data_IF_695659637569
#
_entry.id   IF_695659637569
#
_cell.length_a   1.000
_cell.length_b   1.000
_cell.length_c   1.000
_cell.angle_alpha   90.00
_cell.angle_beta   90.00
_cell.angle_gamma   90.00
#
_symmetry.space_group_name_H-M   'P 1'
#
loop_
_entity.id
_entity.type
_entity.pdbx_description
1 polymer ?
#
# COMPACT_ATOMS: atom_id res chain seq x y z
N UNK A 1 31.08 -14.34 9.19
CA UNK A 1 29.88 -13.84 9.55
C UNK A 1 29.06 -14.35 8.83
N UNK A 2 28.45 -15.40 9.35
CA UNK A 2 27.27 -16.52 8.58
C UNK A 2 26.15 -16.10 8.83
N UNK A 3 25.43 -15.51 7.60
CA UNK A 3 23.83 -15.17 8.01
C UNK A 3 22.93 -16.57 7.90
N UNK A 4 22.78 -16.79 9.21
CA UNK A 4 21.59 -17.55 9.11
C UNK A 4 20.26 -17.54 8.34
N UNK A 5 20.14 -18.53 7.51
CA UNK A 5 19.30 -19.01 6.36
C UNK A 5 17.73 -18.90 7.74
N UNK A 6 17.24 -17.51 7.85
CA UNK A 6 16.06 -17.97 8.95
C UNK A 6 14.77 -18.35 7.97
N UNK A 7 14.76 -19.90 8.08
CA UNK A 7 12.96 -20.23 6.96
C UNK A 7 11.91 -20.04 8.14
N UNK A 8 10.99 -18.68 7.50
CA UNK A 8 10.36 -18.35 7.68
C UNK A 8 9.08 -19.34 7.14
N UNK A 9 8.85 -20.16 7.87
CA UNK A 9 7.75 -21.02 7.48
C UNK A 9 6.61 -20.42 7.93
N UNK A 10 5.91 -19.40 6.48
CA UNK A 10 4.59 -19.09 6.77
C UNK A 10 3.54 -20.43 6.43
N UNK A 11 2.81 -20.00 7.56
CA UNK A 11 1.43 -21.27 7.48
C UNK A 11 0.68 -21.07 6.15
N UNK A 12 0.92 -22.11 5.47
CA UNK A 12 -0.16 -21.92 3.76
C UNK A 12 -1.33 -22.54 4.66
N UNK A 13 -2.31 -21.70 4.72
CA UNK A 13 -3.72 -21.83 5.07
C UNK A 13 -4.06 -22.38 3.47
N UNK A 14 -4.16 -23.60 3.36
CA UNK A 14 -4.91 -24.67 2.50
C UNK A 14 -6.37 -24.39 2.56
N UNK A 15 -6.71 -23.81 1.66
CA UNK A 15 -8.21 -23.41 1.71
C UNK A 15 -9.04 -24.57 0.61
N UNK A 16 -9.20 -25.53 1.00
CA UNK A 16 -10.01 -26.38 0.66
C UNK A 16 -11.15 -26.37 -0.21
N UNK A 17 -11.71 -26.39 -1.05
CA UNK A 17 -12.55 -26.01 -1.85
C UNK A 17 -14.01 -26.90 -1.57
N UNK A 18 -13.84 -27.85 -0.99
CA UNK A 18 -14.96 -29.04 -0.72
C UNK A 18 -15.51 -29.91 0.12
N UNK A 19 -15.11 -28.70 1.19
CA UNK A 19 -16.01 -29.23 2.76
C UNK A 19 -16.90 -28.45 2.93
N UNK A 20 -18.29 -29.27 2.37
CA UNK A 20 -19.77 -29.04 2.91
C UNK A 20 -19.67 -29.58 4.35
N UNK A 21 -19.24 -28.78 5.69
CA UNK A 21 -19.41 -29.22 6.76
C UNK A 21 -20.27 -28.41 7.81
N UNK A 22 -21.35 -28.72 7.88
CA UNK A 22 -22.10 -27.84 8.82
C UNK A 22 -21.70 -27.14 10.33
N UNK A 23 -21.26 -26.05 10.30
CA UNK A 23 -20.92 -25.46 11.60
C UNK A 23 -21.53 -24.34 11.83
N UNK A 24 -22.46 -24.93 12.86
CA UNK A 24 -23.39 -24.04 12.91
C UNK A 24 -23.75 -23.40 14.85
N UNK A 25 -22.57 -22.65 14.70
CA UNK A 25 -22.72 -21.66 15.99
C UNK A 25 -23.79 -20.80 16.12
N UNK A 26 -24.71 -20.87 16.71
CA UNK A 26 -26.21 -19.76 17.57
C UNK A 26 -25.41 -19.09 18.59
N UNK A 27 -24.67 -18.05 18.47
CA UNK A 27 -24.55 -17.32 19.28
C UNK A 27 -25.20 -15.82 18.81
N UNK A 28 -25.92 -14.94 18.58
CA UNK A 28 -26.94 -14.10 18.49
C UNK A 28 -28.75 -14.57 17.90
N UNK A 29 -28.64 -15.67 18.39
CA UNK A 29 -29.93 -15.51 18.17
C UNK A 29 -31.26 -15.02 19.28
N UNK A 30 -32.44 -13.21 19.33
CA UNK A 30 -32.73 -13.61 20.08
C UNK A 30 -33.87 -14.88 20.27
N UNK A 31 -34.60 -14.89 21.40
CA UNK A 31 -35.12 -16.22 21.22
C UNK A 31 -36.50 -15.75 20.86
N UNK A 32 -36.97 -17.14 20.23
CA UNK A 32 -38.26 -17.31 19.67
C UNK A 32 -39.28 -16.89 20.85
N UNK A 33 -39.83 -15.29 20.49
CA UNK A 33 -41.20 -15.23 21.24
C UNK A 33 -42.19 -15.92 20.36
N UNK A 34 -42.26 -17.11 20.40
CA UNK A 34 -43.78 -18.19 21.02
C UNK A 34 -44.33 -17.53 22.20
N UNK A 35 -44.40 -15.92 21.49
CA UNK A 35 -45.63 -15.86 23.04
C UNK A 35 -47.00 -17.34 22.07
N UNK A 36 -47.27 -18.11 22.57
CA UNK A 36 -48.75 -18.55 22.45
C UNK A 36 -49.18 -17.68 23.75
N UNK A 37 -50.07 -17.06 22.94
CA UNK A 37 -51.13 -16.18 23.54
C UNK A 37 -52.22 -16.98 24.12
N UNK A 38 -52.65 -17.53 25.26
CA UNK A 38 -53.84 -18.33 25.80
C UNK A 38 -54.60 -17.05 26.01
N UNK A 39 -55.38 -15.91 25.15
CA UNK A 39 -55.79 -14.80 25.84
C UNK A 39 -56.61 -14.07 24.72
N UNK A 40 -56.98 -14.66 23.21
CA UNK A 40 -58.00 -14.65 22.45
C UNK A 40 -59.19 -15.58 22.55
N UNK A 41 -59.46 -15.90 24.04
CA UNK A 41 -60.76 -16.60 24.30
C UNK A 41 -61.40 -15.16 24.56
N UNK A 42 -62.13 -14.63 23.94
CA UNK A 42 -63.11 -13.62 23.48
C UNK A 42 -64.57 -14.25 24.23
N UNK A 43 -64.59 -14.75 25.58
CA UNK A 43 -65.55 -14.91 26.22
C UNK A 43 -66.31 -13.74 25.92
N UNK A 44 -67.41 -14.03 24.82
CA UNK A 44 -68.40 -13.38 24.41
C UNK A 44 -69.57 -12.91 26.15
N UNK A 45 -68.96 -12.16 26.64
CA UNK A 45 -70.69 -11.79 27.84
C UNK A 45 -71.51 -11.52 27.12
N UNK A 46 -72.17 -12.65 26.54
CA UNK A 46 -73.64 -12.19 26.39
C UNK A 46 -74.46 -11.75 27.51
N UNK A 47 -75.27 -10.22 27.36
CA UNK A 47 -76.28 -9.78 28.43
C UNK A 47 -77.18 -11.05 28.19
N UNK A 48 -77.32 -11.12 29.49
CA UNK A 48 -78.60 -12.08 29.93
C UNK A 48 -79.26 -11.14 29.94
N UNK A 49 -80.17 -10.97 30.08
CA UNK A 49 -81.73 -9.69 29.86
C UNK A 49 -82.54 -11.26 30.19
N UNK A 50 -82.83 -11.66 31.24
CA UNK A 50 -84.07 -13.00 31.51
C UNK A 50 -84.74 -11.97 32.44
N UNK A 51 -85.67 -11.85 31.61
CA UNK A 51 -87.26 -11.37 32.46
C UNK A 51 -87.72 -12.80 32.95
N UNK A 52 -87.64 -12.41 34.53
CA UNK A 52 -88.73 -13.05 35.13
C UNK A 52 -89.81 -12.01 36.18
N UNK A 53 -91.28 -12.40 35.47
CA UNK A 53 -92.49 -11.50 35.68
C UNK A 53 -92.59 -12.78 36.66
N UNK A 54 -93.34 -12.68 37.82
CA UNK A 54 -93.95 -13.44 38.21
C UNK A 54 -94.08 -13.24 39.97
N UNK A 55 -95.54 -12.07 39.85
CA UNK A 55 -96.70 -12.03 40.91
C UNK A 55 -96.08 -11.51 42.55
N UNK A 56 -95.89 -11.17 42.89
CA UNK A 56 -96.90 -10.59 44.52
C UNK A 56 -96.20 -8.67 45.06
N UNK A 57 -98.24 -8.07 44.49
CA UNK A 57 -98.72 -7.33 45.07
C UNK A 57 -97.70 -6.49 46.61
N UNK A 58 -97.74 -4.74 46.62
CA UNK A 58 -97.89 -4.15 47.27
C UNK A 58 -96.67 -3.81 48.71
N UNK A 59 -95.77 -2.85 47.48
CA UNK A 59 -95.02 -2.14 48.37
C UNK A 59 -94.74 -0.98 47.69
N UNK A 60 -95.22 0.23 46.90
CA UNK A 60 -95.16 1.57 46.52
C UNK A 60 -94.52 2.32 47.54
N UNK A 61 -93.29 2.57 47.85
CA UNK A 61 -93.46 3.97 48.75
C UNK A 61 -92.00 4.01 49.15
N UNK A 62 -90.72 3.47 49.28
CA UNK A 62 -89.88 3.72 49.74
C UNK A 62 -88.11 3.12 49.56
N UNK A 63 -88.46 2.72 47.96
CA UNK A 63 -86.69 2.37 47.72
C UNK A 63 -86.35 3.08 46.58
N UNK A 64 -86.70 3.81 46.10
CA UNK A 64 -85.77 4.70 45.28
C UNK A 64 -84.72 5.89 45.57
N UNK A 65 -84.38 6.00 46.20
CA UNK A 65 -83.29 7.40 47.14
C UNK A 65 -82.08 7.04 47.44
N UNK A 66 -82.07 5.60 47.57
CA UNK A 66 -80.91 5.25 48.26
C UNK A 66 -79.49 4.63 47.32
N UNK A 67 -79.93 4.36 45.96
CA UNK A 67 -79.16 3.83 44.78
C UNK A 67 -78.78 4.99 43.96
N UNK A 68 -79.45 6.39 43.81
CA UNK A 68 -78.88 6.90 42.49
C UNK A 68 -77.62 7.91 42.97
N UNK A 69 -76.84 8.13 44.46
CA UNK A 69 -76.04 8.16 44.97
C UNK A 69 -75.23 7.28 44.51
N UNK A 70 -75.00 5.54 44.73
CA UNK A 70 -74.17 4.63 44.06
C UNK A 70 -73.83 4.64 42.72
N UNK A 71 -75.00 4.61 42.24
CA UNK A 71 -74.81 4.51 40.61
C UNK A 71 -74.29 5.30 39.76
N UNK A 72 -74.49 7.05 40.41
CA UNK A 72 -73.71 8.07 39.66
C UNK A 72 -71.93 8.14 40.49
N UNK A 73 -71.98 6.78 41.38
CA UNK A 73 -70.43 6.97 41.96
C UNK A 73 -69.79 6.13 41.09
N UNK A 74 -70.61 5.01 40.40
CA UNK A 74 -70.34 3.71 39.51
C UNK A 74 -70.18 4.49 38.16
N UNK A 75 -71.07 5.37 37.97
CA UNK A 75 -70.96 5.87 36.29
C UNK A 75 -69.67 6.32 36.16
N UNK A 76 -69.35 7.54 37.52
CA UNK A 76 -68.05 8.37 37.26
C UNK A 76 -66.47 7.55 37.54
N UNK A 77 -66.74 6.46 37.83
CA UNK A 77 -65.49 5.36 37.58
C UNK A 77 -65.58 4.71 36.90
N UNK A 78 -66.88 4.33 35.60
CA UNK A 78 -66.54 3.40 34.51
C UNK A 78 -66.10 4.67 33.57
N UNK A 79 -66.59 6.18 33.31
CA UNK A 79 -66.19 6.95 33.01
C UNK A 79 -64.43 7.27 33.08
N UNK A 80 -64.23 7.40 33.83
CA UNK A 80 -62.43 7.26 34.16
C UNK A 80 -61.77 5.92 33.93
N UNK A 81 -62.29 5.10 34.49
CA UNK A 81 -61.68 3.67 33.22
C UNK A 81 -61.67 3.86 32.08
N UNK A 82 -63.13 4.15 31.45
CA UNK A 82 -63.09 4.13 29.85
C UNK A 82 -61.43 5.38 29.45
N UNK A 83 -61.68 6.54 30.07
CA UNK A 83 -60.17 7.49 29.77
C UNK A 83 -59.15 6.99 29.87
N UNK A 84 -58.99 6.16 30.96
CA UNK A 84 -57.38 5.79 30.92
C UNK A 84 -57.32 4.29 29.96
N UNK A 85 -58.62 3.38 29.15
CA UNK A 85 -58.30 2.59 28.16
C UNK A 85 -58.10 3.17 27.46
N UNK A 86 -58.56 4.58 27.05
CA UNK A 86 -58.29 5.54 25.63
C UNK A 86 -56.64 6.04 25.86
N UNK A 87 -56.18 6.31 26.88
CA UNK A 87 -54.77 6.80 26.81
C UNK A 87 -53.44 5.69 27.30
N UNK A 88 -54.38 4.53 27.65
CA UNK A 88 -52.91 3.47 27.62
C UNK A 88 -53.47 3.30 26.00
N UNK A 89 -54.01 2.82 25.52
CA UNK A 89 -54.42 2.36 23.55
C UNK A 89 -53.82 3.78 22.85
N UNK A 90 -53.67 4.74 23.54
CA UNK A 90 -53.14 5.71 22.53
C UNK A 90 -51.31 5.53 22.95
N UNK A 91 -51.00 5.44 23.79
CA UNK A 91 -49.53 5.14 24.31
C UNK A 91 -49.15 3.17 23.59
N UNK A 92 -50.22 2.44 23.62
CA UNK A 92 -49.87 1.28 23.11
C UNK A 92 -49.19 1.64 21.59
N UNK A 93 -50.15 2.41 20.64
CA UNK A 93 -50.43 3.16 19.41
C UNK A 93 -49.09 3.61 18.74
N UNK A 94 -48.74 4.55 20.02
CA UNK A 94 -47.25 5.83 19.78
C UNK A 94 -46.04 4.27 20.01
N UNK A 95 -46.51 3.45 20.75
CA UNK A 95 -45.14 2.71 21.10
C UNK A 95 -44.64 1.57 19.90
N UNK A 96 -46.09 1.09 19.13
CA UNK A 96 -45.73 0.48 17.96
C UNK A 96 -45.11 1.65 16.99
N UNK A 97 -45.74 2.47 16.74
CA UNK A 97 -44.91 3.83 15.46
C UNK A 97 -43.81 3.62 15.90
N UNK A 98 -43.57 3.67 17.50
CA UNK A 98 -41.85 4.18 17.76
C UNK A 98 -40.84 2.61 17.45
N UNK A 99 -41.80 1.44 17.62
CA UNK A 99 -41.05 0.71 17.32
C UNK A 99 -40.69 0.30 16.05
N UNK A 100 -41.72 0.26 14.72
CA UNK A 100 -41.58 0.54 13.49
C UNK A 100 -40.56 1.43 13.10
N UNK A 101 -40.42 2.89 13.61
CA UNK A 101 -39.51 3.73 13.20
C UNK A 101 -38.34 3.09 13.68
N UNK A 102 -37.87 2.76 14.70
CA UNK A 102 -36.73 2.36 15.40
C UNK A 102 -36.44 0.52 14.23
N UNK A 103 -37.21 0.11 13.71
CA UNK A 103 -36.94 -1.24 12.90
C UNK A 103 -36.48 -0.99 11.70
N UNK A 104 -37.36 -0.30 11.00
CA UNK A 104 -36.86 0.66 9.68
C UNK A 104 -35.30 1.06 9.56
N UNK A 105 -35.25 1.85 10.89
CA UNK A 105 -33.62 2.70 11.39
C UNK A 105 -32.64 1.42 11.16
N UNK A 106 -32.97 0.42 11.99
CA UNK A 106 -32.09 -1.10 11.83
C UNK A 106 -31.86 -1.23 10.74
N UNK A 107 -32.77 -1.69 10.14
CA UNK A 107 -32.81 -2.25 8.62
C UNK A 107 -32.07 -1.69 7.51
N UNK A 108 -31.63 -0.20 7.85
CA UNK A 108 -31.59 0.45 6.44
C UNK A 108 -29.86 0.32 7.52
N UNK A 109 -29.74 0.93 8.72
CA UNK A 109 -28.41 0.28 9.19
C UNK A 109 -27.98 -0.86 8.56
N UNK A 110 -28.09 -1.75 8.59
CA UNK A 110 -27.72 -3.14 8.46
C UNK A 110 -27.71 -3.51 6.99
N UNK A 111 -28.04 -3.12 5.94
CA UNK A 111 -27.90 -2.71 4.79
C UNK A 111 -27.10 -2.56 4.12
N UNK A 112 -26.70 -0.80 4.71
CA UNK A 112 -25.53 -0.23 4.84
C UNK A 112 -24.07 -1.16 5.05
N UNK A 113 -24.15 -1.53 6.08
CA UNK A 113 -23.26 -2.17 6.63
C UNK A 113 -22.91 -3.63 5.59
N UNK A 114 -23.90 -4.15 5.06
CA UNK A 114 -23.48 -5.35 4.83
C UNK A 114 -23.06 -4.98 3.26
N UNK A 115 -23.48 -4.10 2.75
CA UNK A 115 -22.77 -3.28 1.45
C UNK A 115 -21.18 -3.17 1.73
N UNK A 116 -21.29 -2.43 2.41
CA UNK A 116 -19.72 -1.61 2.89
C UNK A 116 -18.87 -2.80 3.10
N UNK A 117 -19.16 -4.12 4.05
CA UNK A 117 -18.48 -4.82 3.85
C UNK A 117 -18.25 -6.05 2.36
N UNK A 118 -19.46 -6.05 1.80
CA UNK A 118 -19.38 -6.38 0.92
C UNK A 118 -18.11 -6.02 -0.34
N UNK A 119 -17.60 -4.20 -0.31
CA UNK A 119 -16.91 -3.47 -0.89
C UNK A 119 -15.68 -3.80 -0.60
N UNK A 120 -15.67 -3.79 0.73
CA UNK A 120 -14.37 -4.06 1.31
C UNK A 120 -13.78 -5.61 0.73
N UNK A 121 -14.33 -6.72 1.30
CA UNK A 121 -13.85 -8.08 0.93
C UNK A 121 -13.81 -7.47 -0.92
N UNK A 122 -14.62 -6.98 -1.49
CA UNK A 122 -14.22 -7.26 -2.82
C UNK A 122 -12.91 -6.24 -3.34
N UNK A 123 -12.38 -5.39 -2.83
CA UNK A 123 -11.40 -4.64 -2.63
C UNK A 123 -10.14 -5.73 -2.25
N UNK A 124 -10.52 -5.80 -1.06
CA UNK A 124 -8.92 -6.88 -0.37
C UNK A 124 -9.13 -8.11 -1.33
N UNK A 125 -9.92 -8.62 -1.91
CA UNK A 125 -9.90 -9.38 -3.02
C UNK A 125 -8.68 -9.00 -4.18
N UNK A 126 -9.20 -7.97 -4.88
CA UNK A 126 -8.59 -7.34 -5.83
C UNK A 126 -6.70 -7.17 -5.64
N UNK A 127 -6.94 -6.47 -4.76
CA UNK A 127 -5.77 -6.08 -4.25
C UNK A 127 -4.65 -7.41 -3.66
N UNK A 128 -5.42 -8.23 -3.03
CA UNK A 128 -4.64 -9.35 -3.22
C UNK A 128 -4.21 -10.10 -5.00
N UNK A 129 -5.11 -10.59 -5.38
CA UNK A 129 -5.14 -10.41 -7.01
C UNK A 129 -3.89 -9.74 -7.20
N UNK A 130 -4.09 -8.61 -7.51
CA UNK A 130 -2.85 -7.96 -8.48
C UNK A 130 -1.72 -8.30 -7.61
N UNK A 131 -1.56 -8.32 -6.26
CA UNK A 131 -0.35 -8.18 -5.55
C UNK A 131 0.28 -9.99 -5.74
N UNK A 132 -0.78 -10.97 -6.00
CA UNK A 132 0.09 -12.50 -6.74
C UNK A 132 0.59 -12.12 -7.71
N UNK A 133 -0.30 -11.66 -9.02
CA UNK A 133 0.37 -11.68 -9.94
C UNK A 133 1.41 -10.82 -10.48
N UNK A 134 1.64 -9.41 -9.95
CA UNK A 134 3.13 -8.94 -9.80
C UNK A 134 4.22 -9.73 -9.31
N UNK A 135 4.16 -10.94 -8.14
CA UNK A 135 5.22 -11.41 -7.64
C UNK A 135 4.88 -12.36 -8.62
N UNK A 136 4.05 -13.19 -8.60
CA UNK A 136 4.56 -13.90 -9.83
C UNK A 136 5.01 -13.90 -11.25
N UNK A 137 4.93 -12.33 -12.16
CA UNK A 137 5.52 -11.88 -12.22
C UNK A 137 7.42 -11.53 -12.14
N UNK A 138 7.67 -11.01 -11.08
CA UNK A 138 8.53 -10.83 -10.54
C UNK A 138 9.59 -12.17 -9.84
N UNK A 139 9.07 -13.23 -9.20
CA UNK A 139 9.29 -14.78 -9.05
C UNK A 139 10.18 -15.30 -11.06
N UNK A 140 8.90 -15.27 -11.96
CA UNK A 140 9.45 -15.41 -12.70
C UNK A 140 11.00 -14.55 -13.79
N UNK A 141 10.76 -13.53 -13.76
CA UNK A 141 11.90 -12.82 -13.82
C UNK A 141 13.22 -13.31 -13.24
N UNK A 142 13.48 -13.23 -11.93
CA UNK A 142 13.96 -13.96 -11.03
C UNK A 142 14.37 -14.99 -11.65
N UNK A 143 13.51 -16.24 -11.84
CA UNK A 143 14.36 -17.47 -11.87
C UNK A 143 14.88 -17.27 -13.73
N UNK A 144 14.54 -16.40 -14.42
CA UNK A 144 14.90 -16.32 -15.56
C UNK A 144 16.35 -15.03 -15.73
N UNK A 145 16.83 -14.77 -14.90
CA UNK A 145 18.25 -13.97 -14.35
C UNK A 145 18.93 -14.69 -14.04
N UNK A 146 18.50 -15.57 -13.11
CA UNK A 146 19.34 -16.54 -12.28
C UNK A 146 19.82 -17.85 -12.88
N UNK A 147 19.57 -18.08 -14.20
CA UNK A 147 19.35 -18.87 -15.39
C UNK A 147 20.57 -18.16 -15.93
N UNK A 148 20.41 -17.35 -16.62
CA UNK A 148 21.07 -16.26 -17.09
C UNK A 148 22.76 -15.90 -16.85
N UNK A 149 22.80 -16.12 -15.35
CA UNK A 149 23.50 -15.63 -14.08
C UNK A 149 24.18 -17.02 -14.45
N UNK A 150 23.90 -17.88 -14.05
CA UNK A 150 24.43 -19.70 -14.04
C UNK A 150 25.03 -19.88 -15.34
N UNK A 151 24.42 -19.92 -16.38
CA UNK A 151 25.08 -19.45 -17.64
C UNK A 151 26.64 -19.04 -18.27
N UNK A 152 26.28 -17.78 -17.66
CA UNK A 152 27.42 -17.12 -17.88
C UNK A 152 28.56 -17.66 -16.59
N UNK A 153 27.90 -17.57 -15.82
CA UNK A 153 29.29 -18.60 -14.99
C UNK A 153 29.85 -19.58 -15.51
N UNK A 154 29.41 -20.62 -15.55
CA UNK A 154 29.79 -21.66 -15.85
C UNK A 154 30.73 -21.57 -17.15
N UNK A 155 30.18 -20.83 -18.41
CA UNK A 155 31.04 -20.26 -19.45
C UNK A 155 32.57 -19.53 -19.34
N UNK A 156 32.54 -18.52 -18.12
CA UNK A 156 33.43 -17.33 -17.52
C UNK A 156 34.22 -19.35 -16.99
N UNK A 157 33.54 -19.79 -16.75
CA UNK A 157 34.70 -20.86 -15.86
C UNK A 157 35.36 -21.52 -16.93
N UNK A 158 34.88 -22.30 -17.78
CA UNK A 158 35.57 -22.73 -19.21
C UNK A 158 36.38 -21.87 -19.78
N UNK A 159 36.17 -21.20 -19.82
CA UNK A 159 37.14 -19.83 -20.59
C UNK A 159 38.16 -19.80 -19.33
N UNK A 160 38.25 -19.16 -18.19
CA UNK A 160 39.16 -19.42 -17.33
C UNK A 160 39.95 -20.60 -17.26
N UNK A 161 39.20 -21.86 -17.12
CA UNK A 161 40.14 -23.03 -17.19
C UNK A 161 40.92 -23.47 -18.49
N UNK A 162 40.36 -23.03 -19.65
CA UNK A 162 41.44 -22.84 -21.01
C UNK A 162 42.53 -21.73 -21.23
N UNK A 163 42.48 -21.07 -20.64
CA UNK A 163 43.50 -19.74 -19.89
C UNK A 163 44.29 -20.36 -19.34
N UNK A 164 44.22 -21.10 -18.46
CA UNK A 164 45.24 -21.48 -17.14
C UNK A 164 45.61 -22.71 -18.21
N UNK A 165 44.85 -23.83 -18.49
CA UNK A 165 45.81 -24.88 -19.57
C UNK A 165 46.65 -23.93 -20.27
N UNK A 166 46.30 -23.14 -21.47
CA UNK A 166 47.58 -22.55 -21.70
C UNK A 166 48.54 -21.66 -21.68
N UNK A 167 48.02 -21.13 -19.99
CA UNK A 167 49.08 -20.36 -19.72
C UNK A 167 49.85 -21.47 -18.98
N UNK A 168 49.88 -22.52 -18.56
CA UNK A 168 50.62 -23.99 -18.16
C UNK A 168 51.53 -24.39 -19.52
N UNK A 169 50.81 -24.73 -20.16
CA UNK A 169 51.63 -25.10 -21.81
C UNK A 169 52.68 -23.90 -22.22
N UNK A 170 52.56 -22.90 -22.01
CA UNK A 170 53.30 -21.85 -22.78
C UNK A 170 54.35 -21.77 -21.30
N UNK A 171 54.24 -21.57 -20.36
CA UNK A 171 55.50 -21.83 -18.88
C UNK A 171 56.25 -22.75 -19.53
N UNK A 172 55.70 -24.36 -19.87
CA UNK A 172 56.20 -25.42 -20.17
C UNK A 172 56.99 -25.44 -21.47
N UNK A 173 56.76 -24.34 -22.40
CA UNK A 173 57.28 -24.70 -23.60
C UNK A 173 58.54 -23.43 -23.23
N UNK A 174 58.29 -22.40 -22.24
CA UNK A 174 59.71 -21.49 -21.60
C UNK A 174 60.35 -22.02 -21.04
N UNK A 175 60.11 -22.97 -20.10
CA UNK A 175 60.92 -23.70 -19.65
C UNK A 175 61.82 -24.82 -20.39
N UNK A 176 61.19 -25.31 -21.60
CA UNK A 176 61.58 -25.89 -22.83
C UNK A 176 62.64 -25.34 -24.06
N UNK A 177 62.49 -24.02 -23.62
CA UNK A 177 62.82 -23.23 -24.77
C UNK A 177 63.78 -21.88 -23.81
N UNK A 178 64.08 -21.64 -22.51
CA UNK A 178 64.61 -21.10 -21.86
C UNK A 178 66.44 -21.00 -21.85
N UNK A 179 67.01 -21.57 -23.43
CA UNK A 179 68.53 -21.37 -23.55
C UNK A 179 68.60 -20.08 -24.42
N UNK A 180 67.53 -19.10 -24.18
CA UNK A 180 67.40 -17.55 -24.48
C UNK A 180 66.61 -16.73 -24.02
N UNK A 181 66.94 -16.12 -22.56
CA UNK A 181 66.95 -14.49 -22.42
C UNK A 181 65.81 -14.12 -22.38
N UNK A 182 65.69 -13.44 -21.09
CA UNK A 182 64.83 -12.51 -20.14
C UNK A 182 64.27 -11.40 -20.85
N UNK A 183 62.91 -11.20 -20.07
CA UNK A 183 62.48 -9.90 -20.03
C UNK A 183 61.75 -8.79 -21.42
N UNK A 184 60.77 -8.82 -20.97
CA UNK A 184 60.29 -8.01 -22.11
C UNK A 184 58.46 -7.52 -22.04
N UNK A 185 57.89 -8.09 -21.31
CA UNK A 185 56.48 -7.92 -21.12
C UNK A 185 55.97 -6.93 -20.22
N UNK A 186 56.59 -6.09 -19.84
CA UNK A 186 55.69 -5.21 -19.26
C UNK A 186 55.84 -3.32 -19.93
N UNK A 187 56.64 -3.38 -20.74
CA UNK A 187 56.55 -2.25 -21.84
C UNK A 187 55.75 -2.14 -22.41
N UNK A 188 54.17 -2.83 -22.72
CA UNK A 188 52.81 -2.64 -23.27
C UNK A 188 52.43 -1.55 -23.16
N UNK A 189 52.34 -0.67 -21.57
CA UNK A 189 51.77 0.38 -21.28
C UNK A 189 52.37 1.68 -22.37
N UNK A 190 51.11 1.38 -23.14
CA UNK A 190 51.31 2.66 -24.28
C UNK A 190 52.24 4.26 -24.12
N UNK A 191 53.55 3.86 -24.67
CA UNK A 191 54.86 4.34 -24.77
C UNK A 191 54.59 5.79 -25.60
N UNK A 192 53.45 5.71 -26.21
CA UNK A 192 52.88 7.39 -27.05
C UNK A 192 52.07 8.21 -25.90
N UNK A 193 51.22 6.80 -24.83
CA UNK A 193 50.34 8.26 -23.58
C UNK A 193 51.59 8.70 -22.91
N UNK A 194 52.78 8.31 -22.66
CA UNK A 194 53.81 8.83 -21.20
C UNK A 194 54.57 10.09 -22.27
N UNK A 195 54.47 9.53 -23.58
CA UNK A 195 54.95 10.91 -24.01
C UNK A 195 54.12 12.05 -24.55
N UNK A 196 52.84 12.04 -24.80
CA UNK A 196 51.58 13.04 -24.40
C UNK A 196 51.49 13.85 -23.11
N UNK A 197 51.60 12.79 -22.26
CA UNK A 197 51.76 13.55 -20.61
C UNK A 197 53.08 14.28 -20.71
N UNK A 198 53.94 13.92 -20.91
CA UNK A 198 55.44 14.43 -20.67
C UNK A 198 55.44 15.95 -21.77
N UNK A 199 55.03 15.80 -22.87
CA UNK A 199 54.55 17.48 -23.51
C UNK A 199 53.73 17.93 -22.66
N UNK A 200 52.54 17.43 -22.39
CA UNK A 200 51.76 18.31 -21.50
C UNK A 200 52.28 18.65 -20.44
N UNK A 201 53.07 18.21 -19.53
CA UNK A 201 53.58 18.70 -18.56
C UNK A 201 54.90 19.54 -18.97
N UNK A 202 55.43 20.17 -19.95
CA UNK A 202 56.29 21.04 -20.26
C UNK A 202 55.56 22.28 -20.70
N UNK A 203 54.20 22.37 -21.82
CA UNK A 203 53.29 22.43 -22.32
C UNK A 203 52.60 23.88 -20.85
N UNK A 204 51.91 22.82 -19.93
CA UNK A 204 51.07 23.43 -18.95
C UNK A 204 51.64 24.93 -17.85
N UNK A 205 52.51 25.02 -17.69
CA UNK A 205 53.17 26.23 -17.00
C UNK A 205 52.87 27.41 -17.74
N UNK A 206 53.14 27.30 -19.14
CA UNK A 206 53.34 27.89 -19.92
C UNK A 206 51.90 28.71 -20.84
N UNK A 207 50.49 27.49 -20.67
CA UNK A 207 49.61 27.95 -21.27
C UNK A 207 48.58 28.50 -20.21
N UNK A 208 47.57 29.40 -20.58
CA UNK A 208 46.85 29.78 -19.28
C UNK A 208 46.00 29.18 -19.33
N UNK A 209 45.04 28.89 -18.17
CA UNK A 209 44.43 28.05 -17.36
C UNK A 209 42.92 27.84 -18.50
N UNK A 210 42.55 28.73 -19.09
CA UNK A 210 41.48 28.89 -19.92
C UNK A 210 41.77 28.04 -21.42
N UNK A 211 43.03 27.76 -21.87
CA UNK A 211 43.78 27.42 -22.75
C UNK A 211 43.99 25.75 -22.53
N UNK A 212 44.32 25.38 -21.28
CA UNK A 212 44.94 24.07 -20.68
C UNK A 212 44.17 22.59 -21.40
N UNK A 213 42.81 22.62 -21.71
CA UNK A 213 42.10 21.60 -22.31
C UNK A 213 42.02 21.42 -24.03
N UNK A 214 42.80 22.69 -24.64
CA UNK A 214 43.15 22.41 -26.06
C UNK A 214 44.50 21.67 -25.89
N UNK A 215 45.28 20.99 -25.20
CA UNK A 215 46.47 20.58 -24.98
C UNK A 215 46.01 18.98 -25.91
N UNK A 216 47.04 18.43 -26.12
CA UNK A 216 46.91 17.05 -26.86
C UNK A 216 46.30 16.01 -25.86
N UNK A 217 46.87 16.18 -24.91
CA UNK A 217 46.47 15.01 -23.34
C UNK A 217 45.41 15.62 -22.67
N UNK A 218 44.92 16.38 -22.47
CA UNK A 218 43.90 16.95 -21.52
C UNK A 218 42.55 16.79 -23.03
N UNK A 219 42.70 16.92 -23.76
CA UNK A 219 41.63 16.92 -25.18
C UNK A 219 40.96 15.21 -24.93
N UNK A 220 42.65 14.44 -25.56
CA UNK A 220 42.16 12.67 -25.76
C UNK A 220 41.52 12.08 -24.46
N UNK A 221 41.80 12.47 -22.90
CA UNK A 221 40.97 12.55 -21.70
C UNK A 221 40.05 12.78 -21.63
N UNK A 222 39.29 14.10 -22.31
CA UNK A 222 38.02 14.41 -22.59
C UNK A 222 37.32 14.09 -23.30
N UNK A 223 38.03 12.64 -24.46
CA UNK A 223 36.99 12.39 -25.53
C UNK A 223 36.45 10.97 -24.92
N UNK A 224 38.29 10.04 -24.13
CA UNK A 224 37.97 8.91 -23.86
C UNK A 224 37.54 8.50 -23.03
N UNK A 225 37.58 9.78 -21.87
CA UNK A 225 37.14 9.34 -19.93
C UNK A 225 35.96 9.76 -19.52
N UNK A 226 35.69 11.60 -20.25
CA UNK A 226 34.61 12.03 -19.38
C UNK A 226 33.61 11.87 -20.24
N UNK A 227 33.45 12.10 -21.30
CA UNK A 227 33.11 12.26 -22.33
C UNK A 227 32.01 10.82 -22.42
N UNK A 228 32.34 9.49 -22.41
CA UNK A 228 31.40 8.38 -22.12
C UNK A 228 31.02 8.08 -20.69
N UNK A 229 31.88 8.58 -19.62
CA UNK A 229 31.25 8.67 -18.41
C UNK A 229 30.04 9.88 -18.30
N UNK A 230 30.03 10.82 -18.77
CA UNK A 230 28.78 11.86 -19.10
C UNK A 230 27.66 11.40 -19.79
N UNK A 231 27.74 10.70 -21.17
CA UNK A 231 26.69 10.28 -21.68
C UNK A 231 25.86 8.91 -21.09
N UNK A 232 26.81 8.16 -19.70
CA UNK A 232 26.01 6.87 -19.88
C UNK A 232 24.90 7.43 -18.50
N UNK A 233 25.03 8.54 -17.95
CA UNK A 233 24.33 8.74 -16.53
C UNK A 233 23.06 9.83 -17.08
N UNK A 234 23.14 10.30 -18.10
CA UNK A 234 21.91 11.52 -18.33
C UNK A 234 21.61 11.38 -19.64
N UNK A 235 21.12 11.72 -20.27
CA UNK A 235 21.22 11.54 -22.08
C UNK A 235 20.94 12.81 -22.43
N UNK A 236 21.95 13.84 -22.22
CA UNK A 236 22.52 14.92 -22.37
C UNK A 236 22.47 15.18 -23.76
N UNK A 237 22.36 15.75 -24.72
CA UNK A 237 22.11 15.91 -26.25
C UNK A 237 24.01 16.34 -26.22
N UNK A 238 24.13 16.21 -27.41
CA UNK A 238 25.55 16.46 -27.58
C UNK A 238 26.48 17.41 -27.97
N UNK A 239 25.46 18.78 -27.92
CA UNK A 239 25.22 19.82 -27.16
C UNK A 239 25.10 20.90 -26.09
N UNK A 240 24.54 19.90 -25.47
CA UNK A 240 24.37 19.71 -23.74
C UNK A 240 25.91 19.78 -22.68
N UNK A 241 26.33 18.52 -23.13
CA UNK A 241 27.43 18.02 -22.74
C UNK A 241 28.58 19.07 -23.40
N UNK A 242 28.61 19.46 -24.78
CA UNK A 242 29.89 20.07 -25.09
C UNK A 242 29.46 22.38 -24.46
N UNK A 243 28.40 22.36 -24.04
CA UNK A 243 28.43 23.57 -23.24
C UNK A 243 28.63 22.86 -21.49
N UNK A 244 27.93 22.18 -21.16
CA UNK A 244 28.39 21.95 -19.62
C UNK A 244 29.99 21.88 -19.35
N UNK A 245 30.78 21.02 -20.27
CA UNK A 245 32.46 21.12 -20.57
C UNK A 245 32.88 22.45 -20.71
N UNK A 246 32.19 23.43 -21.60
CA UNK A 246 32.91 24.38 -21.64
C UNK A 246 32.30 25.70 -20.48
N UNK A 247 31.34 25.14 -19.76
CA UNK A 247 30.89 25.75 -18.48
C UNK A 247 31.81 25.23 -17.02
N UNK A 248 32.59 24.32 -17.25
CA UNK A 248 33.17 23.83 -16.19
C UNK A 248 34.86 24.31 -16.44
N UNK A 249 35.04 24.34 -17.64
CA UNK A 249 36.41 25.09 -17.94
C UNK A 249 36.97 26.77 -17.62
N UNK A 250 35.99 27.54 -18.11
CA UNK A 250 35.73 28.73 -17.96
C UNK A 250 34.79 29.33 -16.50
N UNK A 251 34.59 28.20 -15.49
CA UNK A 251 34.22 28.40 -14.14
C UNK A 251 34.47 27.40 -13.27
N UNK A 252 36.19 27.55 -12.78
CA UNK A 252 36.79 26.32 -12.13
C UNK A 252 36.13 26.65 -10.77
N UNK A 253 35.60 25.24 -10.61
CA UNK A 253 35.36 25.42 -9.08
C UNK A 253 36.40 25.86 -7.80
N UNK A 254 35.92 26.92 -7.27
CA UNK A 254 36.57 27.08 -6.25
C UNK A 254 36.49 26.01 -5.23
N UNK A 255 38.07 25.27 -4.32
CA UNK A 255 37.88 24.06 -3.28
C UNK A 255 37.69 25.32 -2.24
N UNK A 256 36.89 25.58 -1.65
CA UNK A 256 36.73 26.40 0.06
C UNK A 256 36.84 25.62 0.78
N UNK A 257 37.70 25.79 2.12
CA UNK A 257 38.33 25.04 2.86
C UNK A 257 37.66 25.04 3.84
N UNK A 258 36.76 24.09 4.33
CA UNK A 258 35.67 23.65 5.25
C UNK A 258 35.84 24.53 6.76
N UNK A 259 35.32 25.47 7.43
CA UNK A 259 35.22 25.49 8.02
C UNK A 259 34.61 24.50 9.20
N UNK A 260 35.09 24.33 10.86
CA UNK A 260 34.66 23.03 11.51
C UNK A 260 33.29 23.27 11.61
N UNK A 261 33.04 24.74 11.41
CA UNK A 261 30.60 25.11 12.03
C UNK A 261 30.51 24.55 10.68
N UNK A 262 30.68 24.49 9.11
CA UNK A 262 30.07 24.15 8.14
C UNK A 262 29.88 22.50 8.00
N UNK A 263 30.49 22.16 8.75
CA UNK A 263 30.41 20.16 9.08
C UNK A 263 29.58 20.16 10.18
N UNK A 264 28.93 21.09 10.73
CA UNK A 264 28.39 20.65 11.98
C UNK A 264 26.60 20.99 10.82
N UNK A 265 26.75 21.60 9.91
CA UNK A 265 25.34 22.22 9.55
C UNK A 265 25.53 21.50 7.89
N UNK A 266 26.10 20.27 7.63
CA UNK A 266 25.96 19.28 6.68
C UNK A 266 24.66 18.43 6.66
N UNK A 267 25.24 17.77 7.88
CA UNK A 267 24.19 16.70 8.06
C UNK A 267 22.38 17.17 8.04
N UNK A 268 22.33 18.08 8.52
CA UNK A 268 20.95 18.62 8.58
C UNK A 268 20.01 19.18 7.24
N UNK A 269 20.76 19.68 6.49
CA UNK A 269 20.12 19.89 5.27
C UNK A 269 20.55 19.37 4.15
N UNK A 270 19.83 18.28 3.43
CA UNK A 270 19.91 17.34 1.96
C UNK A 270 19.81 18.96 0.76
N UNK A 271 20.97 19.46 1.02
CA UNK A 271 21.27 19.84 -0.29
C UNK A 271 20.93 19.08 -1.90
N UNK A 272 19.95 19.48 -2.57
CA UNK A 272 20.04 18.67 -3.85
C UNK A 272 21.43 19.16 -4.75
N UNK A 273 21.76 17.59 -5.16
CA UNK A 273 22.61 17.52 -5.79
C UNK A 273 23.10 18.73 -6.47
N UNK A 274 24.79 19.04 -7.44
CA UNK A 274 25.10 19.77 -8.05
C UNK A 274 24.60 19.35 -9.37
N UNK A 275 24.03 18.25 -9.89
CA UNK A 275 23.19 18.08 -11.28
C UNK A 275 21.68 18.55 -11.09
N UNK A 276 21.15 18.49 -9.86
CA UNK A 276 19.55 19.90 -10.00
C UNK A 276 20.05 21.43 -10.41
N UNK A 277 21.07 21.91 -10.31
CA UNK A 277 21.30 22.92 -11.01
C UNK A 277 21.42 23.33 -12.16
N UNK A 278 21.20 22.39 -13.06
CA UNK A 278 21.60 22.21 -14.70
C UNK A 278 20.30 21.61 -15.23
N UNK A 279 19.22 21.52 -14.68
CA UNK A 279 18.11 20.88 -15.12
C UNK A 279 17.35 21.83 -15.65
N UNK A 280 17.13 21.67 -16.93
CA UNK A 280 16.52 22.82 -17.74
C UNK A 280 14.90 23.24 -17.26
N UNK A 281 14.22 24.23 -17.35
CA UNK A 281 12.94 24.32 -16.23
C UNK A 281 12.07 23.88 -17.56
N UNK A 282 11.04 23.00 -16.74
CA UNK A 282 10.03 22.34 -17.94
C UNK A 282 8.90 23.72 -17.76
N UNK A 283 8.94 24.35 -18.46
CA UNK A 283 7.38 25.16 -19.11
C UNK A 283 8.41 26.41 -19.61
N UNK A 284 9.58 26.75 -20.65
CA UNK A 284 9.05 28.13 -21.56
C UNK A 284 8.63 27.31 -22.76
N UNK A 285 7.40 27.75 -22.64
CA UNK A 285 6.15 27.93 -23.82
C UNK A 285 6.61 28.79 -24.41
N UNK A 286 7.45 29.39 -25.70
CA UNK A 286 7.46 30.13 -26.82
C UNK A 286 6.13 30.48 -26.99
N UNK A 287 5.17 31.33 -26.49
CA UNK A 287 4.06 32.17 -27.39
C UNK A 287 4.94 33.01 -28.29
N UNK A 288 4.49 32.76 -29.88
CA UNK A 288 4.17 33.65 -30.85
C UNK A 288 5.66 34.14 -31.29
#
# INVERSE_FOLDING_TARGET
MTWGRIEQQAPIIVIDPTQTNKITNPLLAPPPLSYDSPLLSIQSFSSSTSSLNSEQTNHIGQLEFFDTATVNKQVLQIEELRQDVITLNQKYVQQIERFQESEQQKAQVEHELEDLSRNLFEQANTMVSKEKKTRFLVEQKLIRTQRELSLVREELENERAQFKELKSKLEGQIDSSASCKETDTVDIVDRGWLDMFKDFIKAAPNTPLDLLHRLSFLKLCFTMDVQPCLRSGIGFSRLTLKRLLESVIHQPCFIERTSPFQLNQQESVRRPSFVARFRPAPGTQCYG
#
